data_IF_894994820631
#
_entry.id   IF_894994820631
#
_cell.length_a   1.000
_cell.length_b   1.000
_cell.length_c   1.000
_cell.angle_alpha   90.00
_cell.angle_beta   90.00
_cell.angle_gamma   90.00
#
_symmetry.space_group_name_H-M   'P 1'
#
loop_
_entity.id
_entity.type
_entity.pdbx_description
1 polymer ?
#
# COMPACT_ATOMS: atom_id res chain seq x y z
N UNK A 1 6.60 5.36 4.86
CA UNK A 1 6.40 6.32 3.81
C UNK A 1 6.90 5.90 2.06
N UNK A 2 8.40 4.67 2.65
CA UNK A 2 9.10 4.24 1.40
C UNK A 2 8.12 3.62 1.03
N UNK A 3 7.55 2.95 0.98
CA UNK A 3 6.50 1.72 0.23
C UNK A 3 5.39 2.86 -0.92
N UNK A 4 5.15 4.27 -0.38
CA UNK A 4 4.11 4.83 -1.13
C UNK A 4 5.13 5.30 -1.97
N UNK A 5 6.52 5.59 -1.99
CA UNK A 5 7.36 6.31 -2.97
C UNK A 5 7.67 5.31 -4.28
N UNK A 6 8.06 3.58 -3.47
CA UNK A 6 8.36 3.04 -4.30
C UNK A 6 7.11 2.78 -5.44
N UNK A 7 5.94 3.01 -4.98
CA UNK A 7 4.59 2.40 -5.35
C UNK A 7 4.26 3.38 -6.50
N UNK A 8 5.00 5.01 -6.09
CA UNK A 8 4.62 6.36 -7.04
C UNK A 8 5.64 6.28 -8.04
N UNK A 9 6.95 6.10 -7.87
CA UNK A 9 7.65 5.73 -8.35
C UNK A 9 7.86 4.77 -9.81
N UNK A 10 7.35 3.52 -9.22
CA UNK A 10 6.93 1.93 -10.49
C UNK A 10 5.71 2.48 -11.09
N UNK A 11 4.41 3.55 -10.93
CA UNK A 11 3.90 3.98 -11.43
C UNK A 11 4.02 5.14 -12.28
N UNK A 12 4.87 5.62 -11.94
CA UNK A 12 5.26 6.91 -13.20
C UNK A 12 6.26 6.35 -13.80
N UNK A 13 6.98 5.28 -13.70
CA UNK A 13 7.57 4.54 -14.26
C UNK A 13 7.17 3.86 -15.74
N UNK A 14 6.10 3.18 -15.57
CA UNK A 14 4.92 2.50 -16.51
C UNK A 14 4.01 3.16 -17.16
N UNK A 15 4.13 4.50 -16.79
CA UNK A 15 2.74 5.21 -17.72
C UNK A 15 3.46 5.75 -18.41
N UNK A 16 2.44 6.20 -19.62
CA UNK A 16 2.89 7.24 -20.99
C UNK A 16 3.16 8.10 -20.34
N UNK A 17 3.94 9.67 -21.24
CA UNK A 17 3.99 10.83 -20.75
C UNK A 17 2.79 11.41 -21.09
N UNK A 18 1.66 10.71 -22.10
CA UNK A 18 0.18 11.85 -22.18
C UNK A 18 -0.11 11.12 -20.97
N UNK A 19 -0.38 10.35 -20.22
CA UNK A 19 -0.89 9.94 -19.01
C UNK A 19 -0.60 10.68 -18.11
N UNK A 20 1.02 10.99 -18.11
CA UNK A 20 1.65 11.83 -16.73
C UNK A 20 0.92 13.39 -17.21
N UNK A 21 1.41 13.95 -17.92
CA UNK A 21 0.76 15.16 -18.54
C UNK A 21 -0.56 15.71 -18.24
N UNK A 22 -1.61 14.01 -18.36
CA UNK A 22 -3.23 14.43 -18.29
C UNK A 22 -2.96 14.64 -16.44
N UNK A 23 -2.52 13.75 -15.55
CA UNK A 23 -2.69 13.57 -14.23
C UNK A 23 -2.08 14.92 -13.95
N UNK A 24 -0.96 15.15 -14.14
CA UNK A 24 -0.28 16.70 -13.27
C UNK A 24 -1.04 18.07 -13.84
N UNK A 25 -1.65 18.02 -15.13
CA UNK A 25 -2.44 19.16 -15.25
C UNK A 25 -3.77 19.59 -15.01
N UNK A 26 -3.91 17.74 -14.01
CA UNK A 26 -5.09 18.38 -13.64
C UNK A 26 -5.64 19.38 -12.29
N UNK A 27 -6.74 20.00 -12.58
CA UNK A 27 -7.24 21.06 -11.75
C UNK A 27 -6.61 20.79 -9.94
N UNK A 28 -6.91 19.40 -9.65
CA UNK A 28 -6.75 19.19 -8.27
C UNK A 28 -5.55 19.02 -7.85
N UNK A 29 -4.66 19.21 -8.62
CA UNK A 29 -3.35 18.95 -8.45
C UNK A 29 -2.49 20.21 -9.28
N UNK A 30 -3.03 21.46 -9.45
CA UNK A 30 -2.73 22.68 -10.05
C UNK A 30 -1.81 23.10 -9.23
N UNK A 31 -1.88 23.60 -8.08
CA UNK A 31 -0.96 24.26 -6.63
C UNK A 31 0.08 23.34 -6.50
N UNK A 32 0.73 22.16 -6.71
CA UNK A 32 1.67 21.53 -6.50
C UNK A 32 2.62 21.03 -7.72
N UNK A 33 1.81 21.21 -8.93
CA UNK A 33 2.63 21.07 -10.10
C UNK A 33 3.45 22.10 -10.65
N UNK A 34 2.10 23.76 -10.62
CA UNK A 34 2.55 24.96 -10.55
C UNK A 34 3.84 25.28 -9.63
N UNK A 35 4.04 24.92 -8.54
CA UNK A 35 5.38 25.18 -7.49
C UNK A 35 6.52 24.23 -8.07
N UNK A 36 6.22 22.79 -8.62
CA UNK A 36 7.31 22.33 -9.11
C UNK A 36 7.75 22.62 -10.56
N UNK A 37 6.86 23.28 -11.64
CA UNK A 37 7.28 23.82 -12.24
C UNK A 37 7.64 25.11 -13.00
N UNK A 38 7.74 26.26 -11.57
CA UNK A 38 8.42 27.09 -11.23
C UNK A 38 9.32 27.11 -10.89
N UNK A 39 10.15 26.34 -10.14
CA UNK A 39 11.67 25.61 -9.74
C UNK A 39 12.61 24.84 -10.40
N UNK A 40 11.90 23.93 -11.29
CA UNK A 40 12.28 23.67 -12.71
C UNK A 40 11.70 23.33 -13.89
N UNK A 41 11.42 24.46 -14.70
CA UNK A 41 11.10 24.52 -15.94
C UNK A 41 11.18 24.05 -16.79
N UNK A 42 12.51 23.16 -16.85
CA UNK A 42 13.23 22.61 -18.07
C UNK A 42 12.90 21.00 -17.86
N UNK A 43 12.85 20.51 -16.84
CA UNK A 43 12.48 19.02 -16.63
C UNK A 43 11.67 18.38 -17.40
N UNK A 44 11.92 17.62 -17.89
CA UNK A 44 10.93 16.68 -18.69
C UNK A 44 10.11 15.81 -17.68
N UNK A 45 8.84 15.04 -18.43
CA UNK A 45 7.64 14.82 -17.63
C UNK A 45 7.95 13.92 -16.94
N UNK A 46 8.96 12.89 -16.82
CA UNK A 46 8.87 11.76 -15.91
C UNK A 46 9.63 12.41 -14.52
N UNK A 47 10.76 13.00 -14.94
CA UNK A 47 11.46 13.86 -13.80
C UNK A 47 10.52 14.64 -13.05
N UNK A 48 9.75 15.50 -14.15
CA UNK A 48 8.51 17.03 -13.38
C UNK A 48 7.54 15.60 -12.38
N UNK A 49 7.21 14.47 -12.88
CA UNK A 49 6.44 13.83 -12.31
C UNK A 49 6.55 13.10 -11.18
N UNK A 50 7.92 12.81 -10.83
CA UNK A 50 8.81 12.45 -9.69
C UNK A 50 8.81 13.38 -8.48
N UNK A 51 9.36 14.67 -9.02
CA UNK A 51 9.57 15.60 -8.19
C UNK A 51 7.77 16.66 -7.56
N UNK A 52 7.02 16.93 -8.03
CA UNK A 52 5.89 16.67 -7.95
C UNK A 52 5.12 15.50 -6.79
N UNK A 53 5.49 14.19 -6.92
CA UNK A 53 5.20 12.99 -6.11
C UNK A 53 5.60 13.29 -5.16
N UNK A 54 7.18 13.77 -4.71
CA UNK A 54 7.96 13.80 -3.30
C UNK A 54 7.47 15.41 -2.68
N UNK A 55 7.12 16.04 -3.80
CA UNK A 55 6.96 17.41 -2.99
C UNK A 55 5.16 17.12 -2.84
N UNK A 56 4.25 17.07 -3.08
CA UNK A 56 3.15 16.71 -2.75
C UNK A 56 2.85 16.07 -1.67
N UNK A 57 3.73 14.83 -1.34
CA UNK A 57 3.97 14.28 -0.25
C UNK A 57 4.25 15.01 1.38
N UNK A 58 5.47 15.96 0.50
CA UNK A 58 6.37 16.41 1.56
C UNK A 58 5.37 17.28 2.44
N UNK A 59 4.47 18.00 1.25
CA UNK A 59 3.33 19.29 1.55
C UNK A 59 2.74 18.99 2.40
N UNK A 60 1.65 17.63 2.54
CA UNK A 60 1.07 17.43 3.28
C UNK A 60 1.50 16.60 4.57
N UNK A 61 3.24 16.63 4.93
CA UNK A 61 3.92 15.92 6.13
C UNK A 61 3.84 17.63 6.86
N UNK A 62 3.93 18.84 5.80
CA UNK A 62 4.43 20.11 6.64
C UNK A 62 3.30 21.12 6.58
N UNK A 63 1.95 19.88 6.14
CA UNK A 63 0.90 20.95 6.35
C UNK A 63 0.45 21.82 5.44
N UNK A 64 0.94 21.68 4.58
CA UNK A 64 1.42 22.84 3.27
C UNK A 64 -0.29 22.48 2.23
N UNK A 65 -0.22 24.12 1.49
CA UNK A 65 -1.50 23.47 0.89
C UNK A 65 -1.40 23.44 -0.66
N UNK A 66 0.06 23.06 -1.25
CA UNK A 66 0.48 22.19 -1.80
C UNK A 66 0.47 20.81 -1.91
N UNK A 67 0.36 20.27 -0.78
CA UNK A 67 -0.17 18.85 -0.44
C UNK A 67 -1.64 18.35 -1.26
N UNK A 68 -1.16 16.73 -1.77
CA UNK A 68 -1.81 16.31 -2.03
C UNK A 68 -3.78 16.45 -1.31
N UNK A 69 -3.49 16.63 -0.12
CA UNK A 69 -5.01 16.67 0.99
C UNK A 69 -4.88 18.20 1.44
N UNK A 70 -4.02 19.57 0.29
CA UNK A 70 -4.59 20.53 1.11
C UNK A 70 -3.45 20.60 2.40
N UNK A 71 -2.72 20.11 2.67
CA UNK A 71 -1.79 19.78 3.85
C UNK A 71 -2.66 19.60 5.43
N UNK A 72 -3.88 18.43 5.22
CA UNK A 72 -4.68 18.34 6.16
C UNK A 72 -4.02 16.59 6.42
N UNK A 73 -3.74 16.06 5.27
CA UNK A 73 -3.35 14.74 5.84
C UNK A 73 -2.27 14.55 6.79
N UNK A 74 -1.19 15.24 7.02
CA UNK A 74 -0.37 14.55 7.99
C UNK A 74 0.24 13.54 7.51
N UNK A 75 0.95 12.81 8.04
CA UNK A 75 1.83 11.67 7.86
C UNK A 75 1.17 10.62 7.48
N UNK A 76 0.06 10.33 8.12
CA UNK A 76 -1.10 9.42 8.36
C UNK A 76 -2.57 9.07 7.22
N UNK A 77 -2.69 10.15 6.25
CA UNK A 77 -3.75 10.41 5.12
C UNK A 77 -3.12 10.34 3.96
N UNK A 78 -2.12 9.82 3.84
CA UNK A 78 -1.52 10.40 2.31
C UNK A 78 -2.37 9.27 1.04
N UNK A 79 -2.52 9.93 0.30
CA UNK A 79 -3.06 9.01 -0.71
C UNK A 79 -2.95 9.56 -1.95
N UNK A 80 -3.00 9.38 -3.20
CA UNK A 80 -2.76 9.75 -4.33
C UNK A 80 -3.06 8.16 -5.55
N UNK A 81 -4.54 8.66 -5.43
CA UNK A 81 -4.88 7.08 -6.61
C UNK A 81 -4.42 7.02 -7.74
N UNK A 82 -4.21 8.41 -8.77
CA UNK A 82 -3.88 8.15 -9.86
C UNK A 82 -2.19 6.98 -10.43
N UNK A 83 -1.35 7.32 -8.89
CA UNK A 83 -0.52 6.94 -9.04
C UNK A 83 -0.56 5.35 -7.66
N UNK A 84 -1.96 4.95 -7.85
CA UNK A 84 -2.32 3.52 -7.18
C UNK A 84 -1.88 3.73 -5.70
N UNK A 85 -1.95 4.88 -5.38
CA UNK A 85 -1.78 5.16 -3.62
C UNK A 85 -3.25 5.30 -2.64
N UNK A 86 -3.52 4.48 -2.36
CA UNK A 86 -4.98 4.23 -1.72
C UNK A 86 -4.86 5.24 -0.33
N UNK A 87 -5.71 5.41 0.29
CA UNK A 87 -5.67 6.18 1.57
C UNK A 87 -4.85 5.60 2.58
N UNK A 88 -4.19 5.93 3.20
CA UNK A 88 -3.67 5.24 4.70
C UNK A 88 -4.34 5.91 5.31
N UNK A 89 -4.56 5.52 6.94
CA UNK A 89 -5.26 5.55 7.95
C UNK A 89 -4.77 5.73 9.40
N UNK A 90 -5.43 6.34 10.51
CA UNK A 90 -5.10 6.11 11.51
C UNK A 90 -5.74 5.15 12.47
N UNK A 91 -6.51 4.05 11.86
CA UNK A 91 -6.86 2.94 12.36
C UNK A 91 -6.35 1.65 12.58
N UNK A 92 -5.29 1.56 13.41
CA UNK A 92 -4.77 -0.15 13.24
C UNK A 92 -5.51 -0.74 12.94
N UNK A 93 -4.99 -1.18 12.17
CA UNK A 93 -5.33 -2.84 10.96
C UNK A 93 -6.27 -2.72 10.30
N UNK A 94 -6.93 -1.49 10.15
CA UNK A 94 -8.20 -1.13 9.00
C UNK A 94 -7.51 -1.27 7.76
N UNK A 95 -5.95 -1.28 6.94
CA UNK A 95 -5.81 -1.29 5.81
C UNK A 95 -6.04 -2.31 5.45
N UNK A 96 -5.80 -3.78 6.14
CA UNK A 96 -6.28 -4.91 6.04
C UNK A 96 -7.88 -5.13 5.47
N UNK A 97 -8.50 -4.51 6.00
CA UNK A 97 -9.78 -4.70 5.64
C UNK A 97 -10.42 -3.60 4.30
N UNK A 98 -9.44 -2.64 4.17
CA UNK A 98 -9.50 -1.52 3.04
C UNK A 98 -9.17 -2.25 1.84
N UNK A 99 -7.52 -2.68 1.96
CA UNK A 99 -6.95 -3.81 0.72
C UNK A 99 -7.73 -4.86 0.36
N UNK A 100 -8.24 -5.67 1.49
CA UNK A 100 -9.50 -6.80 0.80
C UNK A 100 -10.74 -6.33 -0.22
N UNK A 101 -11.20 -5.46 0.23
CA UNK A 101 -12.25 -4.19 -0.17
C UNK A 101 -11.69 -4.17 -1.50
N UNK A 102 -10.48 -3.43 -1.91
CA UNK A 102 -9.86 -3.20 -2.87
C UNK A 102 -9.83 -4.57 -4.27
N UNK A 103 -9.04 -5.57 -3.49
CA UNK A 103 -8.66 -6.73 -4.10
C UNK A 103 -9.79 -7.62 -4.29
N UNK A 104 -11.03 -7.53 -4.24
CA UNK A 104 -12.10 -7.98 -4.10
C UNK A 104 -12.89 -7.22 -5.49
N UNK A 105 -12.62 -5.79 -5.73
CA UNK A 105 -12.97 -5.00 -6.79
C UNK A 105 -12.31 -5.63 -7.96
N UNK A 106 -11.07 -5.74 -7.58
CA UNK A 106 -10.13 -6.44 -8.71
C UNK A 106 -10.70 -7.93 -9.12
N UNK A 107 -11.05 -8.33 -8.14
CA UNK A 107 -11.34 -10.11 -8.52
C UNK A 107 -13.06 -9.59 -9.72
N UNK A 108 -13.72 -9.30 -9.13
CA UNK A 108 -14.96 -8.86 -9.63
C UNK A 108 -14.41 -8.18 -10.85
N UNK A 109 -13.91 -7.48 -11.28
CA UNK A 109 -13.81 -6.16 -12.31
C UNK A 109 -12.89 -7.75 -12.97
N UNK A 110 -12.12 -8.56 -12.99
CA UNK A 110 -11.40 -9.16 -13.72
C UNK A 110 -9.95 -8.35 -14.06
N UNK A 111 -9.13 -7.27 -12.95
CA UNK A 111 -8.32 -6.55 -13.44
C UNK A 111 -7.22 -7.67 -12.89
N UNK A 112 -6.13 -7.02 -13.61
CA UNK A 112 -4.57 -7.72 -13.02
C UNK A 112 -3.69 -7.42 -12.75
N UNK A 113 -3.16 -7.95 -11.63
CA UNK A 113 -2.26 -7.57 -10.54
C UNK A 113 -2.75 -7.46 -9.07
N UNK A 114 -2.16 -7.22 -8.32
CA UNK A 114 -1.96 -7.41 -6.81
C UNK A 114 -2.47 -6.27 -5.95
N UNK A 115 -3.39 -6.36 -5.05
CA UNK A 115 -3.36 -5.21 -4.06
C UNK A 115 -2.27 -5.89 -2.67
N UNK A 116 -1.37 -4.56 -2.51
CA UNK A 116 -0.40 -4.72 -0.73
C UNK A 116 -1.53 -3.89 -0.05
N UNK A 117 -1.57 -4.65 1.08
CA UNK A 117 -1.31 -3.97 2.52
C UNK A 117 -0.32 -4.26 3.27
N UNK A 118 0.22 -2.81 3.90
CA UNK A 118 1.58 -2.48 4.75
C UNK A 118 1.03 -2.77 5.58
N UNK A 119 1.55 -3.38 7.06
CA UNK A 119 1.12 -3.04 8.03
C UNK A 119 1.65 -3.24 9.06
N UNK A 120 2.03 -2.70 9.96
CA UNK A 120 3.28 -2.92 11.14
C UNK A 120 2.62 -4.15 11.91
N UNK A 121 4.06 -4.97 12.83
CA UNK A 121 3.95 -6.00 13.40
C UNK A 121 2.91 -5.47 14.56
N UNK A 122 2.97 -4.69 15.17
CA UNK A 122 1.85 -3.59 16.47
C UNK A 122 0.81 -4.19 16.11
N UNK A 123 0.12 -3.85 14.38
CA UNK A 123 -1.13 -3.77 13.83
C UNK A 123 -1.58 -5.29 13.73
N UNK A 124 -1.17 -6.73 13.95
CA UNK A 124 -1.08 -7.52 13.56
C UNK A 124 -2.38 -8.29 14.70
N UNK A 125 -2.16 -7.42 15.84
CA UNK A 125 -3.04 -8.59 16.82
C UNK A 125 -4.16 -8.03 16.74
N UNK A 126 -4.73 -7.02 15.81
CA UNK A 126 -5.94 -6.34 15.79
C UNK A 126 -7.21 -6.70 15.22
N UNK A 127 -8.67 -7.22 15.87
CA UNK A 127 -9.44 -8.14 14.91
C UNK A 127 -9.75 -7.84 13.33
N UNK A 128 -9.72 -6.74 12.81
CA UNK A 128 -10.03 -6.33 11.54
C UNK A 128 -8.57 -7.06 10.58
N UNK A 129 -7.49 -7.32 11.11
CA UNK A 129 -6.03 -7.80 10.02
C UNK A 129 -6.63 -9.51 9.98
N UNK A 130 -7.45 -9.76 10.87
CA UNK A 130 -7.84 -11.73 10.80
C UNK A 130 -9.13 -11.59 10.93
N UNK A 131 -10.08 -10.72 10.66
CA UNK A 131 -11.20 -10.75 9.23
C UNK A 131 -10.69 -10.52 7.88
N UNK A 132 -9.80 -9.77 7.82
CA UNK A 132 -9.28 -9.27 6.50
C UNK A 132 -8.84 -10.73 5.76
N UNK A 133 -7.41 -10.94 6.13
CA UNK A 133 -7.04 -12.50 6.03
C UNK A 133 -7.82 -13.63 6.05
N UNK A 134 -8.97 -13.51 7.18
CA UNK A 134 -9.81 -14.51 6.55
C UNK A 134 -11.01 -14.48 5.41
N UNK A 135 -11.39 -13.45 5.36
CA UNK A 135 -12.40 -13.10 4.34
C UNK A 135 -11.31 -13.30 3.05
N UNK A 136 -10.16 -13.00 2.64
CA UNK A 136 -9.10 -12.78 1.78
C UNK A 136 -8.96 -13.94 1.12
N UNK A 137 -9.21 -15.69 1.73
CA UNK A 137 -9.04 -16.87 1.71
C UNK A 137 -9.98 -17.96 1.90
N UNK A 138 -11.23 -17.43 1.54
CA UNK A 138 -12.79 -18.03 1.82
C UNK A 138 -12.87 -19.01 0.34
N UNK A 139 -12.94 -20.22 1.05
CA UNK A 139 -13.10 -20.82 -0.02
C UNK A 139 -14.38 -20.82 -1.35
N UNK A 140 -15.27 -20.09 -1.18
CA UNK A 140 -15.98 -19.36 -1.72
C UNK A 140 -15.43 -18.61 -3.15
N UNK A 141 -14.27 -18.25 -2.61
CA UNK A 141 -13.47 -17.47 -4.28
C UNK A 141 -13.10 -18.59 -4.95
N UNK A 142 -12.72 -19.81 -4.54
CA UNK A 142 -12.50 -20.85 -5.32
C UNK A 142 -13.40 -21.38 -5.92
N UNK A 143 -14.67 -21.58 -5.26
CA UNK A 143 -15.73 -22.77 -5.40
C UNK A 143 -16.79 -22.14 -6.43
N UNK A 144 -17.16 -20.43 -6.13
CA UNK A 144 -18.31 -19.45 -6.95
C UNK A 144 -17.48 -18.83 -8.27
N UNK A 145 -16.41 -19.27 -8.64
CA UNK A 145 -15.61 -18.15 -9.62
C UNK A 145 -14.91 -19.13 -10.63
N UNK A 146 -15.47 -18.80 -12.05
CA UNK A 146 -14.84 -19.71 -13.12
C UNK A 146 -13.44 -19.86 -13.09
N UNK A 147 -13.00 -20.56 -13.84
CA UNK A 147 -11.70 -21.15 -14.26
C UNK A 147 -10.77 -19.81 -14.82
N UNK A 148 -9.73 -19.98 -13.79
CA UNK A 148 -8.83 -18.52 -14.41
C UNK A 148 -9.27 -17.54 -13.67
N UNK A 149 -10.19 -17.59 -12.86
CA UNK A 149 -10.31 -16.85 -11.53
C UNK A 149 -10.52 -17.08 -10.09
N UNK A 150 -10.51 -18.25 -10.14
CA UNK A 150 -11.05 -19.05 -8.85
C UNK A 150 -9.74 -18.91 -8.00
N UNK A 151 -9.39 -19.07 -6.73
CA UNK A 151 -9.09 -18.66 -5.67
C UNK A 151 -8.93 -17.73 -4.60
N UNK A 152 -8.10 -17.69 -3.97
CA UNK A 152 -8.42 -16.49 -2.85
C UNK A 152 -8.43 -14.97 -3.28
N UNK A 153 -8.43 -13.96 -2.57
CA UNK A 153 -8.28 -12.72 -2.98
C UNK A 153 -7.06 -12.25 -3.55
N UNK A 154 -6.39 -11.82 -4.75
CA UNK A 154 -5.40 -11.13 -5.16
C UNK A 154 -4.42 -9.97 -4.09
N UNK A 155 -4.36 -10.58 -3.04
CA UNK A 155 -4.21 -9.32 -1.93
C UNK A 155 -2.45 -10.26 -1.01
N UNK A 156 -1.77 -9.51 -0.85
CA UNK A 156 -0.70 -9.25 0.37
C UNK A 156 -0.77 -8.36 1.02
N UNK A 157 -0.11 -9.52 2.33
CA UNK A 157 -0.20 -8.67 3.37
C UNK A 157 1.14 -8.57 3.61
N UNK A 158 1.75 -7.80 3.28
CA UNK A 158 3.38 -6.86 3.65
C UNK A 158 3.29 -6.57 5.22
N UNK A 159 3.71 -7.28 6.45
CA UNK A 159 3.51 -7.11 7.46
C UNK A 159 5.69 -6.66 7.72
N UNK A 160 5.30 -5.37 8.27
CA UNK A 160 6.66 -4.97 8.61
C UNK A 160 6.82 -5.13 9.82
N UNK A 161 7.87 -6.21 10.14
CA UNK A 161 8.32 -6.85 11.44
C UNK A 161 9.43 -6.27 12.66
N UNK A 162 9.49 -4.94 12.86
CA UNK A 162 10.88 -4.69 13.69
C UNK A 162 10.40 -4.98 15.56
N UNK A 163 9.58 -5.93 15.66
CA UNK A 163 9.25 -6.41 17.23
C UNK A 163 8.93 -5.09 18.58
N UNK A 164 8.65 -4.18 17.71
CA UNK A 164 8.04 -3.11 18.44
C UNK A 164 6.88 -2.52 18.05
N UNK A 165 5.91 -2.20 19.01
CA UNK A 165 5.17 -1.26 19.03
C UNK A 165 4.84 0.13 19.36
N UNK A 166 4.40 0.78 19.23
CA UNK A 166 4.16 1.95 19.61
C UNK A 166 4.65 1.98 21.41
N UNK A 167 4.24 1.43 22.92
CA UNK A 167 4.86 1.46 23.99
C UNK A 167 5.39 0.36 24.27
N UNK A 168 5.90 -0.82 23.35
CA UNK A 168 6.72 -1.82 24.02
C UNK A 168 6.70 -2.61 22.72
N UNK A 169 7.58 -3.90 23.33
CA UNK A 169 7.44 -5.02 21.97
C UNK A 169 6.45 -5.37 21.76
N UNK A 170 6.52 -5.89 20.30
CA UNK A 170 5.02 -6.66 19.94
C UNK A 170 4.89 -8.13 20.67
N UNK A 171 6.06 -8.66 21.20
CA UNK A 171 5.96 -9.76 21.86
C UNK A 171 4.96 -9.70 23.70
N UNK A 172 5.28 -8.87 23.89
CA UNK A 172 4.61 -8.57 25.33
C UNK A 172 3.08 -7.64 24.83
N UNK A 173 3.03 -6.83 23.85
CA UNK A 173 2.03 -6.49 23.59
C UNK A 173 1.06 -7.06 23.04
N UNK A 174 1.41 -7.13 21.66
CA UNK A 174 0.09 -7.13 20.59
C UNK A 174 0.29 -8.84 20.08
N UNK A 175 1.38 -9.58 20.41
CA UNK A 175 2.06 -10.89 19.59
C UNK A 175 1.68 -11.99 20.44
N UNK A 176 1.61 -13.08 20.13
CA UNK A 176 2.18 -14.47 21.13
C UNK A 176 3.53 -14.54 21.55
N UNK A 177 4.07 -15.50 21.89
CA UNK A 177 5.15 -16.20 22.32
C UNK A 177 6.35 -16.06 20.98
N UNK A 178 5.96 -16.31 19.66
CA UNK A 178 6.51 -16.24 18.53
C UNK A 178 7.06 -15.27 18.04
N UNK A 179 6.29 -14.50 18.33
CA UNK A 179 6.54 -12.64 17.53
C UNK A 179 6.52 -12.85 16.24
N UNK A 180 6.00 -13.65 15.55
CA UNK A 180 5.81 -14.03 14.51
C UNK A 180 4.94 -14.10 13.74
N UNK A 181 4.23 -13.15 12.74
CA UNK A 181 3.25 -12.58 11.76
C UNK A 181 2.38 -13.83 10.87
N UNK A 182 3.66 -14.52 10.46
CA UNK A 182 3.67 -15.46 9.35
C UNK A 182 3.16 -16.92 9.95
N UNK A 183 2.67 -17.14 11.05
CA UNK A 183 2.09 -18.23 11.50
C UNK A 183 0.92 -18.33 11.62
N UNK A 184 -0.06 -17.00 10.95
CA UNK A 184 -1.40 -16.42 10.63
C UNK A 184 -1.43 -17.16 9.55
N UNK A 185 -0.71 -16.99 8.51
CA UNK A 185 -0.97 -17.53 6.90
C UNK A 185 -1.07 -18.89 6.71
N UNK A 186 -0.36 -19.87 7.49
CA UNK A 186 0.03 -21.03 6.95
C UNK A 186 -0.58 -22.53 7.60
N UNK A 187 -2.22 -21.76 8.03
CA UNK A 187 -2.67 -23.23 8.73
C UNK A 187 -3.39 -24.13 8.16
N UNK A 188 -3.68 -24.31 6.44
CA UNK A 188 -3.86 -25.26 5.54
C UNK A 188 -3.08 -25.74 4.47
N UNK A 189 -3.05 -26.76 3.84
CA UNK A 189 -1.96 -26.79 2.71
C UNK A 189 -2.80 -25.85 1.29
N UNK A 190 -3.61 -25.82 1.86
CA UNK A 190 -4.77 -24.53 0.16
C UNK A 190 -5.16 -23.38 0.76
N UNK A 191 -4.60 -23.16 2.26
CA UNK A 191 -4.71 -21.71 2.81
C UNK A 191 -3.75 -20.38 2.45
N UNK A 192 -4.11 -19.77 3.24
CA UNK A 192 -2.97 -18.10 2.77
C UNK A 192 -1.96 -18.84 2.94
N UNK A 193 -0.97 -18.64 1.82
CA UNK A 193 0.69 -18.81 2.29
C UNK A 193 1.35 -17.97 3.02
N UNK A 194 2.27 -17.80 4.02
CA UNK A 194 2.94 -16.99 4.56
C UNK A 194 4.46 -17.26 4.25
N UNK A 195 5.58 -16.25 4.17
CA UNK A 195 6.71 -16.69 4.49
C UNK A 195 7.32 -15.34 5.38
N UNK A 196 8.72 -15.38 6.11
CA UNK A 196 9.24 -14.67 6.73
C UNK A 196 10.81 -14.54 6.14
N UNK A 197 10.86 -13.47 5.83
CA UNK A 197 11.79 -12.58 4.61
C UNK A 197 12.52 -12.05 5.67
N UNK A 198 14.23 -12.05 5.75
CA UNK A 198 14.77 -10.78 6.39
C UNK A 198 14.91 -9.45 5.18
N UNK A 199 14.19 -8.26 5.44
CA UNK A 199 14.20 -7.46 5.07
C UNK A 199 15.07 -6.45 4.75
N UNK A 200 16.36 -6.99 5.66
CA UNK A 200 17.98 -6.31 5.05
C UNK A 200 18.65 -6.98 4.11
N UNK A 201 18.27 -8.32 3.55
CA UNK A 201 18.96 -9.26 2.59
C UNK A 201 17.64 -8.68 0.91
N UNK A 202 18.16 -7.59 0.03
CA UNK A 202 17.26 -7.47 -1.22
C UNK A 202 17.38 -8.64 -1.32
N UNK A 203 18.69 -9.21 -2.03
CA UNK A 203 18.17 -10.84 -2.71
C UNK A 203 16.93 -11.58 -2.18
N UNK A 204 17.08 -11.67 -1.47
CA UNK A 204 15.83 -12.94 -0.61
C UNK A 204 14.29 -11.84 -0.70
N UNK A 205 14.14 -10.52 -0.86
CA UNK A 205 13.08 -9.75 -0.70
C UNK A 205 12.67 -9.93 -2.52
N UNK A 206 13.47 -10.24 -3.26
CA UNK A 206 13.38 -10.36 -4.68
C UNK A 206 13.01 -11.86 -5.22
N UNK A 207 13.46 -12.65 -4.12
CA UNK A 207 12.68 -13.92 -4.38
C UNK A 207 11.53 -14.47 -3.91
N UNK A 208 11.24 -13.85 -2.73
CA UNK A 208 9.95 -13.93 -2.24
C UNK A 208 8.95 -13.52 -3.38
#
# INVERSE_FOLDING_TARGET
>A
HHEVLAKGFSAIRKMTDKKLSEILNAEENSATYNAIRKEFPSDDIKTTARRFFIFGILSDIFAKTTGFCGGVAGSMHIFFPPFGIFPSNAIVGASASIAAGAALFKKLQKKKGVVIANLGDGAAGRGPVFEAMNFASMKQFDSFWEEGYNGGLPLLFNFSNNYYGMNADTENETMSFSGDVARFGSFEEKGMKAEKVDGWNIPSLADA
#
